data_IF_152867509343
#
_entry.id   IF_152867509343
#
_cell.length_a   1.000
_cell.length_b   1.000
_cell.length_c   1.000
_cell.angle_alpha   90.00
_cell.angle_beta   90.00
_cell.angle_gamma   90.00
#
_symmetry.space_group_name_H-M   'P 1'
#
loop_
_entity.id
_entity.type
_entity.pdbx_description
1 polymer ?
#
# COMPACT_ATOMS: atom_id res chain seq x y z
N UNK A 1 6.34 -22.69 -4.87
CA UNK A 1 5.91 -21.39 -4.99
C UNK A 1 3.72 -21.41 -5.31
N UNK A 2 3.46 -21.61 -4.01
CA UNK A 2 1.91 -21.43 -4.09
C UNK A 2 1.24 -20.69 -5.06
N UNK A 3 0.34 -21.46 -5.64
CA UNK A 3 -0.70 -21.00 -6.80
C UNK A 3 -1.55 -19.19 -6.37
N UNK A 4 -1.66 -19.06 -5.54
CA UNK A 4 -2.28 -18.03 -4.82
C UNK A 4 -1.77 -16.89 -4.69
N UNK A 5 -0.58 -16.34 -4.19
CA UNK A 5 -0.09 -15.07 -4.40
C UNK A 5 0.10 -14.36 -6.10
N UNK A 6 -0.83 -13.56 -6.52
CA UNK A 6 -1.19 -12.91 -7.47
C UNK A 6 -0.29 -11.50 -7.63
N UNK A 7 1.10 -11.25 -8.27
CA UNK A 7 1.42 -10.48 -8.01
C UNK A 7 2.18 -9.45 -9.26
N UNK A 8 2.89 -8.70 -9.72
CA UNK A 8 3.12 -7.88 -10.37
C UNK A 8 3.52 -6.71 -10.67
N UNK A 9 3.88 -5.94 -11.83
CA UNK A 9 4.80 -4.83 -11.70
C UNK A 9 3.80 -4.01 -12.72
N UNK A 10 3.11 -2.63 -12.39
CA UNK A 10 2.37 -2.17 -13.48
C UNK A 10 3.20 -0.27 -13.56
N UNK A 11 3.14 0.16 -14.89
CA UNK A 11 3.51 1.70 -14.67
C UNK A 11 2.27 2.51 -14.54
N UNK A 12 2.35 2.44 -13.05
CA UNK A 12 1.27 3.28 -12.11
C UNK A 12 2.33 3.59 -10.70
N UNK A 13 1.14 4.49 -10.42
CA UNK A 13 1.77 4.65 -8.48
C UNK A 13 0.30 4.53 -7.86
N UNK A 14 1.01 4.62 -6.82
CA UNK A 14 -0.26 4.05 -5.81
C UNK A 14 -1.29 5.27 -5.52
N UNK A 15 -0.66 6.70 -6.22
CA UNK A 15 -1.83 7.59 -6.63
C UNK A 15 -2.70 7.32 -7.73
N UNK A 16 -2.28 6.88 -8.47
CA UNK A 16 -3.09 6.31 -9.89
C UNK A 16 -4.35 4.96 -9.48
N UNK A 17 -3.87 4.58 -8.42
CA UNK A 17 -4.84 3.14 -8.27
C UNK A 17 -5.58 3.66 -7.22
N UNK A 18 -5.37 4.57 -6.10
CA UNK A 18 -6.19 4.83 -5.12
C UNK A 18 -7.39 5.89 -6.04
N UNK A 19 -6.98 6.78 -7.00
CA UNK A 19 -7.65 7.41 -8.09
C UNK A 19 -8.47 6.86 -8.68
N UNK A 20 -8.62 5.73 -9.24
CA UNK A 20 -9.21 4.48 -9.85
C UNK A 20 -10.41 4.10 -8.83
N UNK A 21 -10.52 4.04 -7.38
CA UNK A 21 -11.53 4.34 -6.77
C UNK A 21 -12.00 2.76 -6.79
N UNK A 22 -13.20 3.02 -6.19
CA UNK A 22 -14.13 1.83 -5.96
C UNK A 22 -14.26 0.71 -6.19
N UNK A 23 -14.12 1.17 -7.78
CA UNK A 23 -14.23 0.18 -9.42
C UNK A 23 -13.14 -1.08 -9.09
N UNK A 24 -12.20 -0.27 -8.67
CA UNK A 24 -10.58 -1.23 -8.58
C UNK A 24 -10.41 -1.78 -7.15
N UNK A 25 -10.30 -0.91 -5.87
CA UNK A 25 -9.94 -1.30 -5.02
C UNK A 25 -10.92 -2.09 -4.83
N UNK A 26 -10.26 -3.42 -3.25
CA UNK A 26 -11.34 -4.45 -2.77
C UNK A 26 -12.08 -3.60 -1.60
N UNK A 27 -13.12 -4.16 -1.21
CA UNK A 27 -13.88 -3.84 0.44
C UNK A 27 -12.46 -3.76 1.07
N UNK A 28 -11.96 -2.63 2.13
CA UNK A 28 -10.92 -2.57 2.97
C UNK A 28 -11.79 -1.90 4.02
N UNK A 29 -11.17 -2.51 5.63
CA UNK A 29 -11.39 -1.60 6.69
C UNK A 29 -10.02 -0.78 7.17
N UNK A 30 -9.30 -0.77 6.96
CA UNK A 30 -7.44 -0.43 7.32
C UNK A 30 -7.00 -0.06 5.86
N UNK A 31 -6.61 1.04 5.54
CA UNK A 31 -5.61 1.15 4.83
C UNK A 31 -3.64 1.65 5.72
N UNK A 32 -2.81 0.98 5.63
CA UNK A 32 -1.88 1.13 5.83
C UNK A 32 -0.72 1.60 5.25
N UNK A 33 0.21 2.91 5.85
CA UNK A 33 1.28 3.09 5.22
C UNK A 33 2.62 2.70 6.31
N UNK A 34 3.32 1.88 5.47
CA UNK A 34 4.23 1.34 6.49
C UNK A 34 5.56 2.63 6.61
N UNK A 35 6.46 2.03 7.99
CA UNK A 35 7.74 3.07 7.81
C UNK A 35 8.67 2.48 7.31
N UNK A 36 9.21 2.99 5.89
CA UNK A 36 10.50 2.52 5.15
C UNK A 36 11.55 2.90 6.21
N UNK A 37 12.50 1.82 6.07
CA UNK A 37 14.19 2.25 6.85
C UNK A 37 14.76 3.28 6.24
N UNK A 38 15.23 4.11 7.38
CA UNK A 38 15.69 4.84 6.89
C UNK A 38 15.06 6.37 6.70
N UNK A 39 13.54 5.90 6.33
CA UNK A 39 12.71 7.10 6.15
C UNK A 39 11.83 8.12 7.28
N UNK A 40 11.79 9.30 7.66
CA UNK A 40 10.79 9.96 8.39
C UNK A 40 9.47 9.27 8.21
N UNK A 41 8.78 9.52 9.20
CA UNK A 41 7.32 8.57 10.06
C UNK A 41 6.42 9.27 8.96
N UNK A 42 5.95 8.49 7.60
CA UNK A 42 4.71 9.18 7.42
C UNK A 42 3.95 10.37 7.38
N UNK A 43 3.32 10.09 9.06
CA UNK A 43 2.47 11.73 9.62
C UNK A 43 3.58 12.62 10.13
N UNK A 44 4.70 12.64 9.95
CA UNK A 44 5.76 13.66 10.18
C UNK A 44 6.38 14.44 8.93
N UNK A 45 5.89 14.08 7.73
CA UNK A 45 6.61 14.69 6.65
C UNK A 45 6.11 16.23 6.81
N UNK A 46 6.79 17.22 6.47
CA UNK A 46 6.27 18.41 6.80
C UNK A 46 5.01 19.04 5.66
N UNK A 47 5.40 18.71 4.69
CA UNK A 47 3.93 18.73 3.64
C UNK A 47 2.36 18.54 4.47
N UNK A 48 2.58 16.90 4.93
CA UNK A 48 1.45 16.10 5.17
C UNK A 48 0.96 17.21 7.09
N UNK A 49 2.06 16.72 7.60
CA UNK A 49 1.62 16.86 8.50
C UNK A 49 0.96 18.33 8.66
N UNK A 50 1.54 19.87 8.15
CA UNK A 50 0.79 21.15 8.27
C UNK A 50 -0.48 20.93 7.70
N UNK A 51 -1.31 20.10 6.52
CA UNK A 51 -2.18 19.91 5.81
C UNK A 51 -3.07 19.31 6.90
N UNK A 52 -2.44 17.88 7.46
CA UNK A 52 -3.51 17.75 8.37
C UNK A 52 -3.79 18.56 9.81
N UNK A 53 -3.07 18.93 10.03
CA UNK A 53 -3.28 20.15 11.27
C UNK A 53 -4.27 21.08 10.76
N UNK A 54 -4.29 21.79 9.55
CA UNK A 54 -5.09 22.66 8.80
C UNK A 54 -6.63 22.31 8.51
N UNK A 55 -6.94 21.02 8.56
CA UNK A 55 -7.69 19.97 8.63
C UNK A 55 -8.22 19.60 9.47
N UNK A 56 -8.13 19.34 11.32
CA UNK A 56 -7.89 19.17 12.27
C UNK A 56 -8.08 17.46 12.31
N UNK A 57 -7.36 16.67 11.32
CA UNK A 57 -7.51 15.71 11.45
C UNK A 57 -6.23 14.89 12.63
N UNK A 58 -6.51 14.42 13.14
CA UNK A 58 -5.71 13.78 14.04
C UNK A 58 -5.28 12.12 13.39
N UNK A 59 -3.80 11.77 12.97
CA UNK A 59 -3.03 10.60 12.46
C UNK A 59 -3.22 9.59 13.62
N UNK A 60 -3.76 8.54 13.04
CA UNK A 60 -3.40 6.93 13.85
C UNK A 60 -2.31 6.64 13.01
N UNK A 61 -1.58 6.07 14.69
CA UNK A 61 -0.50 5.67 13.80
C UNK A 61 -0.36 4.32 15.67
N UNK A 62 0.45 3.27 14.40
CA UNK A 62 0.81 2.48 14.95
C UNK A 62 2.15 1.95 15.26
N UNK A 63 3.47 1.67 16.29
CA UNK A 63 4.81 1.83 15.75
C UNK A 63 5.66 2.29 14.68
N UNK A 64 5.26 3.51 14.43
CA UNK A 64 5.41 4.54 13.02
C UNK A 64 4.96 4.29 11.78
N UNK A 65 3.72 3.31 11.89
CA UNK A 65 2.86 3.22 10.55
C UNK A 65 1.91 3.85 10.62
N UNK A 66 1.54 4.36 9.81
CA UNK A 66 0.47 5.36 9.72
C UNK A 66 -0.62 4.55 8.89
N UNK A 67 -1.84 4.84 10.13
CA UNK A 67 -3.22 4.12 10.07
C UNK A 67 -4.25 4.69 9.31
N UNK A 68 -4.78 4.80 8.63
CA UNK A 68 -6.25 5.09 8.01
C UNK A 68 -7.08 4.23 7.90
N UNK A 69 -8.45 5.19 7.93
CA UNK A 69 -9.95 4.42 7.40
C UNK A 69 -10.32 5.16 5.97
N UNK A 70 -10.75 3.76 5.17
CA UNK A 70 -11.28 3.97 4.02
C UNK A 70 -11.70 5.40 3.83
N UNK A 71 -12.50 6.60 4.82
CA UNK A 71 -12.64 7.71 3.84
C UNK A 71 -11.19 8.77 4.40
N UNK A 72 -10.42 8.16 5.16
CA UNK A 72 -9.37 9.39 5.12
C UNK A 72 -8.18 8.71 4.22
N UNK A 73 -8.16 7.75 3.30
CA UNK A 73 -7.28 7.27 2.15
C UNK A 73 -7.33 8.41 1.16
N UNK A 74 -8.36 8.68 0.88
CA UNK A 74 -9.12 10.01 -0.42
C UNK A 74 -8.19 11.32 0.29
N UNK A 75 -8.72 11.49 1.60
CA UNK A 75 -8.11 12.97 2.50
C UNK A 75 -6.32 12.99 2.05
N UNK A 76 -5.76 11.69 2.36
CA UNK A 76 -4.66 11.68 2.53
C UNK A 76 -4.32 11.69 0.92
N UNK A 77 -4.55 11.46 0.13
CA UNK A 77 -4.26 11.55 -1.14
C UNK A 77 -4.44 12.63 -1.80
N UNK A 78 -5.42 13.58 -1.72
CA UNK A 78 -5.39 15.16 -1.75
C UNK A 78 -4.57 15.95 -1.26
N UNK A 79 -4.25 15.72 0.40
CA UNK A 79 -3.16 16.29 0.88
C UNK A 79 -1.68 15.88 -0.42
N UNK A 80 -1.63 15.25 -0.70
CA UNK A 80 -0.64 14.71 -1.44
C UNK A 80 0.32 13.91 -0.81
N UNK A 81 -0.16 12.96 -0.08
CA UNK A 81 0.54 11.68 0.92
C UNK A 81 1.41 10.85 -0.12
N UNK A 82 0.99 10.77 -1.59
CA UNK A 82 1.09 9.82 -2.19
C UNK A 82 2.28 10.60 -3.61
N UNK A 83 2.45 11.65 -3.15
CA UNK A 83 3.82 12.48 -3.92
C UNK A 83 5.49 12.11 -3.44
N UNK A 84 5.73 10.76 -3.15
CA UNK A 84 6.46 10.35 -2.60
C UNK A 84 6.62 9.29 -1.59
N UNK A 85 5.68 9.00 -1.32
CA UNK A 85 4.97 7.54 -0.48
C UNK A 85 4.89 6.91 -1.87
N UNK A 86 5.85 5.41 -1.93
CA UNK A 86 5.10 4.42 -2.90
C UNK A 86 4.23 3.40 -1.90
N UNK A 87 4.28 3.57 -1.28
CA UNK A 87 3.91 2.33 0.01
C UNK A 87 1.99 2.33 0.10
N UNK A 88 1.69 1.27 -0.15
CA UNK A 88 0.30 1.57 0.46
C UNK A 88 -0.81 0.01 0.62
N UNK A 89 -0.96 -0.54 2.09
CA UNK A 89 -1.25 -1.68 2.44
C UNK A 89 -2.53 -1.85 2.76
N UNK A 90 -3.52 -2.37 1.93
CA UNK A 90 -5.04 -2.38 2.25
C UNK A 90 -5.11 -3.61 2.79
N UNK A 91 -6.01 -3.56 4.28
CA UNK A 91 -6.17 -4.66 5.04
C UNK A 91 -8.06 -4.94 5.00
N UNK A 92 -8.37 -6.04 5.03
CA UNK A 92 -9.77 -6.54 5.77
C UNK A 92 -10.51 -5.82 6.33
N UNK A 93 -9.99 -6.33 7.82
CA UNK A 93 -10.04 -5.65 9.11
C UNK A 93 -9.54 -4.79 9.94
N UNK A 94 -10.09 -4.10 10.62
CA UNK A 94 -8.94 -3.34 11.64
C UNK A 94 -8.58 -3.76 12.38
N UNK A 95 -6.98 -4.11 12.63
CA UNK A 95 -6.35 -4.71 13.14
C UNK A 95 -4.99 -3.73 14.24
N UNK A 96 -5.34 -3.70 15.24
CA UNK A 96 -4.68 -2.34 16.54
C UNK A 96 -3.27 -3.28 16.57
N UNK A 97 -2.88 -4.71 16.58
CA UNK A 97 -1.92 -5.26 16.77
C UNK A 97 -1.34 -5.72 15.20
N UNK A 98 -1.74 -5.09 14.07
CA UNK A 98 -0.98 -5.09 12.75
C UNK A 98 0.47 -4.67 12.77
N UNK A 99 1.20 -5.47 12.25
CA UNK A 99 2.29 -5.58 11.96
C UNK A 99 3.06 -5.48 10.41
N UNK A 100 2.86 -4.02 9.83
CA UNK A 100 3.67 -3.79 8.61
C UNK A 100 4.90 -5.18 8.10
N UNK A 101 4.43 -5.55 7.36
CA UNK A 101 4.98 -6.61 6.49
C UNK A 101 6.65 -6.41 6.69
N UNK A 102 7.32 -7.14 7.33
CA UNK A 102 8.91 -7.04 8.25
C UNK A 102 9.89 -7.08 7.42
N UNK A 103 9.60 -7.89 6.16
CA UNK A 103 10.52 -7.75 5.00
C UNK A 103 10.62 -6.38 4.45
N UNK A 104 11.94 -5.87 4.35
CA UNK A 104 11.87 -4.70 3.84
C UNK A 104 11.36 -4.91 2.62
N UNK A 105 10.71 -3.96 1.96
CA UNK A 105 10.00 -3.71 1.15
C UNK A 105 11.34 -2.76 -0.10
N UNK A 106 12.07 -2.49 0.78
CA UNK A 106 13.40 -2.58 0.42
C UNK A 106 13.55 -3.12 -1.11
N UNK A 107 14.53 -2.16 -1.38
CA UNK A 107 15.26 -1.87 -2.85
C UNK A 107 15.84 -3.03 -3.51
N UNK A 108 15.93 -4.10 -2.33
CA UNK A 108 16.28 -5.51 -3.39
C UNK A 108 15.50 -6.36 -4.76
N UNK A 109 13.98 -6.25 -4.14
CA UNK A 109 13.18 -6.50 -4.61
C UNK A 109 12.32 -5.76 -5.91
N UNK A 110 13.05 -4.75 -6.69
CA UNK A 110 12.64 -3.90 -7.35
C UNK A 110 11.38 -4.54 -8.93
N UNK A 111 11.52 -5.43 -8.66
CA UNK A 111 10.52 -6.18 -9.49
C UNK A 111 9.41 -7.06 -9.53
N UNK A 112 8.44 -7.67 -8.84
CA UNK A 112 7.50 -8.59 -8.36
C UNK A 112 6.98 -9.40 -9.86
N UNK A 113 7.76 -8.96 -11.01
CA UNK A 113 7.73 -10.03 -12.12
C UNK A 113 8.84 -11.05 -11.94
N UNK A 114 10.17 -10.43 -11.17
CA UNK A 114 11.14 -11.80 -10.69
C UNK A 114 10.94 -12.33 -9.71
N UNK A 115 10.36 -11.47 -8.85
CA UNK A 115 9.82 -12.94 -7.78
C UNK A 115 9.47 -11.84 -6.44
N UNK A 116 8.88 -12.38 -5.34
CA UNK A 116 8.06 -11.64 -4.23
C UNK A 116 8.84 -12.14 -3.08
N UNK A 117 9.23 -10.81 -2.15
CA UNK A 117 9.74 -11.26 -1.27
C UNK A 117 9.49 -12.24 -0.08
N UNK A 118 10.28 -12.91 0.58
CA UNK A 118 10.16 -13.74 1.27
C UNK A 118 9.00 -13.73 2.08
N UNK A 119 8.13 -14.77 2.52
CA UNK A 119 7.38 -14.60 3.63
C UNK A 119 5.88 -13.76 3.25
N UNK A 120 6.04 -13.22 2.06
CA UNK A 120 5.08 -12.10 1.82
C UNK A 120 3.91 -13.20 1.67
N UNK A 121 3.02 -13.99 1.61
CA UNK A 121 2.25 -14.86 1.06
C UNK A 121 1.65 -15.16 2.34
N UNK A 122 2.35 -15.72 3.54
CA UNK A 122 1.83 -16.09 4.52
C UNK A 122 1.97 -14.85 5.50
N UNK A 123 2.41 -13.98 5.24
CA UNK A 123 1.83 -12.59 5.72
C UNK A 123 1.00 -12.03 5.70
N UNK A 124 0.54 -12.07 4.12
CA UNK A 124 -0.49 -11.66 3.48
C UNK A 124 -2.19 -12.49 4.33
N UNK A 125 -2.05 -13.66 4.06
CA UNK A 125 -2.54 -14.76 4.57
C UNK A 125 -3.04 -14.23 6.68
N UNK A 126 -1.99 -14.30 6.90
CA UNK A 126 -1.67 -14.14 8.64
C UNK A 126 -2.27 -12.67 9.05
N UNK A 127 -1.97 -11.56 8.60
CA UNK A 127 -2.57 -9.66 8.85
C UNK A 127 -4.25 -9.98 7.66
N UNK A 128 -4.46 -10.49 6.92
CA UNK A 128 -5.49 -10.31 6.32
C UNK A 128 -5.31 -9.10 5.68
N UNK A 129 -4.27 -8.93 4.41
CA UNK A 129 -3.71 -8.34 4.14
C UNK A 129 -4.21 -8.35 2.47
N UNK A 130 -5.20 -7.77 1.84
CA UNK A 130 -6.09 -7.55 0.69
C UNK A 130 -4.79 -7.48 -0.43
N UNK A 131 -4.26 -6.33 -0.32
CA UNK A 131 -3.53 -5.68 -1.41
C UNK A 131 -2.56 -5.15 -0.87
N UNK A 132 -1.34 -5.22 -1.36
CA UNK A 132 0.39 -4.63 -0.97
C UNK A 132 0.87 -3.94 -2.20
N UNK A 133 0.88 -2.88 -2.10
CA UNK A 133 1.61 -2.13 -2.99
C UNK A 133 2.64 -1.13 -2.73
N UNK A 134 3.79 -1.19 -3.88
CA UNK A 134 5.18 -0.64 -3.42
C UNK A 134 6.14 -0.42 -4.13
N UNK A 135 6.89 0.47 -4.50
CA UNK A 135 8.06 0.70 -5.35
C UNK A 135 8.19 2.37 -6.01
N UNK A 136 9.29 2.12 -6.43
CA UNK A 136 9.62 3.53 -7.17
C UNK A 136 9.37 3.57 -8.68
N UNK A 137 10.39 3.35 -9.16
CA UNK A 137 10.28 3.48 -10.90
C UNK A 137 9.53 2.22 -11.38
N UNK A 138 7.96 2.28 -10.84
CA UNK A 138 6.87 1.20 -11.01
C UNK A 138 6.22 0.99 -10.01
N UNK A 139 5.19 0.30 -10.06
CA UNK A 139 4.10 -0.27 -9.19
C UNK A 139 4.17 -1.71 -8.49
N UNK A 140 4.73 -2.06 -7.89
CA UNK A 140 4.85 -3.55 -7.60
C UNK A 140 3.13 -3.97 -6.63
N UNK A 141 2.53 -4.64 -7.08
CA UNK A 141 1.40 -5.37 -6.39
C UNK A 141 1.73 -6.26 -6.03
N UNK A 142 0.98 -7.21 -4.78
CA UNK A 142 0.76 -8.26 -4.56
C UNK A 142 -0.70 -8.31 -4.14
N UNK A 143 -1.57 -9.50 -4.17
CA UNK A 143 -2.90 -9.42 -3.98
C UNK A 143 -3.15 -11.11 -3.63
N UNK A 144 -4.06 -11.47 -2.72
CA UNK A 144 -4.29 -13.01 -2.64
C UNK A 144 -6.04 -13.36 -3.49
N UNK A 145 -6.45 -11.85 -4.41
CA UNK A 145 -7.80 -12.34 -5.40
C UNK A 145 -7.18 -12.32 -6.18
N UNK A 146 -7.37 -12.90 -7.13
CA UNK A 146 -7.89 -13.58 -8.69
C UNK A 146 -8.36 -12.20 -9.00
N UNK A 147 -9.26 -11.88 -8.97
CA UNK A 147 -10.10 -10.69 -9.71
C UNK A 147 -9.40 -9.35 -9.79
N UNK A 148 -8.92 -9.43 -7.81
CA UNK A 148 -8.41 -7.96 -8.03
C UNK A 148 -6.95 -7.69 -9.23
N UNK A 149 -6.26 -9.04 -9.29
CA UNK A 149 -5.30 -8.88 -9.62
C UNK A 149 -5.22 -8.31 -11.20
N UNK A 150 -6.40 -9.22 -12.16
CA UNK A 150 -6.65 -8.64 -13.34
C UNK A 150 -7.51 -7.37 -13.39
N UNK A 151 -7.99 -7.02 -12.78
CA UNK A 151 -8.63 -5.72 -12.41
C UNK A 151 -7.48 -4.47 -12.66
N UNK A 152 -6.42 -4.97 -11.96
CA UNK A 152 -5.04 -4.28 -12.17
C UNK A 152 -4.46 -4.09 -13.28
N UNK A 153 -4.36 -5.14 -13.65
CA UNK A 153 -3.60 -5.42 -15.05
C UNK A 153 -4.27 -5.24 -16.52
N UNK A 154 -5.56 -4.90 -16.55
CA UNK A 154 -6.57 -4.61 -17.23
C UNK A 154 -6.22 -2.80 -17.37
N UNK A 155 -6.70 -2.43 -15.97
CA UNK A 155 -6.79 -1.48 -15.76
C UNK A 155 -5.16 -0.30 -16.37
N UNK A 156 -4.30 -0.60 -15.73
CA UNK A 156 -2.51 -0.31 -15.87
C UNK A 156 -1.69 -0.95 -16.84
N UNK A 157 -0.54 -0.22 -17.75
CA UNK A 157 0.38 -1.03 -18.62
C UNK A 157 1.17 -1.97 -17.44
N UNK A 158 1.42 -3.08 -17.88
CA UNK A 158 2.45 -3.44 -16.94
C UNK A 158 3.72 -3.76 -17.39
N UNK A 159 4.89 -2.89 -16.42
CA UNK A 159 5.98 -2.55 -16.19
C UNK A 159 6.87 -4.13 -17.09
N UNK A 160 7.70 -3.78 -17.77
CA UNK A 160 8.58 -4.74 -18.04
C UNK A 160 9.91 -5.01 -17.05
#
# INVERSE_FOLDING_TARGET
MSQRLHHGRLIASVSDVVDAGIDLLPDFQLAAIPLLDGAERPAEWPTVRRRLQAEGVRSAQHRGVLLLEPGELDRFSAVGLFAGNDELLLCAEWNDEFESFPGRLGTETLDFNEGTPLGLEEWMLDTGCLLAMGGGDGLNFATLDHGLADRLRARFTRAK
#
